data_IF_766234456672
#
_entry.id   IF_766234456672
#
_cell.length_a   1.000
_cell.length_b   1.000
_cell.length_c   1.000
_cell.angle_alpha   90.00
_cell.angle_beta   90.00
_cell.angle_gamma   90.00
#
_symmetry.space_group_name_H-M   'P 1'
#
loop_
_entity.id
_entity.type
_entity.pdbx_description
1 polymer ?
#
# COMPACT_ATOMS: atom_id res chain seq x y z
N UNK A 1 -5.86 -5.49 33.09
CA UNK A 1 -5.21 -6.06 32.56
C UNK A 1 -5.03 -5.37 30.69
N UNK A 2 -6.36 -5.46 30.61
CA UNK A 2 -6.40 -5.16 29.34
C UNK A 2 -6.29 -3.62 28.67
N UNK A 3 -6.88 -2.43 29.60
CA UNK A 3 -6.06 -1.23 29.71
C UNK A 3 -4.77 -0.75 29.24
N UNK A 4 -3.83 -1.40 30.14
CA UNK A 4 -2.72 -1.29 30.03
C UNK A 4 -2.02 -1.89 28.72
N UNK A 5 -2.89 -2.67 28.21
CA UNK A 5 -2.10 -3.27 26.74
C UNK A 5 -2.93 -2.02 25.75
N UNK A 6 -3.98 -1.89 25.69
CA UNK A 6 -4.12 -0.51 25.38
C UNK A 6 -3.68 0.80 24.93
N UNK A 7 -3.49 1.03 26.27
CA UNK A 7 -2.01 2.40 26.71
C UNK A 7 -0.79 2.04 25.70
N UNK A 8 -0.09 0.92 25.98
CA UNK A 8 0.97 0.78 25.48
C UNK A 8 0.96 0.82 23.61
N UNK A 9 -0.15 0.47 23.29
CA UNK A 9 -0.18 0.27 21.54
C UNK A 9 -0.63 1.82 21.59
N UNK A 10 -1.25 2.69 22.13
CA UNK A 10 -1.77 3.87 21.71
C UNK A 10 0.05 4.92 21.63
N UNK A 11 0.87 4.51 23.21
CA UNK A 11 1.72 4.87 23.47
C UNK A 11 3.30 4.52 22.00
N UNK A 12 3.29 3.23 21.73
CA UNK A 12 4.31 3.18 20.70
C UNK A 12 3.69 3.68 19.16
N UNK A 13 2.19 3.88 19.18
CA UNK A 13 1.71 4.44 17.60
C UNK A 13 2.13 6.17 18.03
N UNK A 14 1.97 6.61 18.77
CA UNK A 14 2.10 8.04 19.18
C UNK A 14 3.93 8.54 19.34
N UNK A 15 4.40 7.49 19.64
CA UNK A 15 5.56 7.51 19.21
C UNK A 15 6.59 7.05 18.17
N UNK A 16 5.42 6.34 17.18
CA UNK A 16 6.06 6.26 15.48
C UNK A 16 5.67 7.71 14.93
N UNK A 17 4.98 8.67 15.40
CA UNK A 17 4.57 9.60 14.69
C UNK A 17 3.70 9.34 13.79
N UNK A 18 2.96 8.65 13.98
CA UNK A 18 1.77 7.82 12.83
C UNK A 18 0.90 9.36 12.48
N UNK A 19 0.70 9.58 12.04
CA UNK A 19 -0.58 10.48 10.77
C UNK A 19 -1.84 9.96 11.23
N UNK A 20 -1.71 8.80 10.69
CA UNK A 20 -2.56 7.71 10.14
C UNK A 20 -2.61 5.91 10.16
N UNK A 21 -3.49 5.37 11.31
CA UNK A 21 -3.16 4.06 11.44
C UNK A 21 -4.80 3.35 11.78
N UNK A 22 -4.82 2.51 10.55
CA UNK A 22 -6.19 1.89 10.54
C UNK A 22 -5.74 0.83 10.13
N UNK A 23 -6.80 -0.90 10.73
CA UNK A 23 -6.34 -1.76 10.67
C UNK A 23 -8.07 -2.64 10.67
N UNK A 24 -8.19 -3.09 9.37
CA UNK A 24 -9.69 -3.92 9.41
C UNK A 24 -10.32 -4.40 8.27
N UNK A 25 -11.30 -4.50 7.47
CA UNK A 25 -11.76 -4.49 6.36
C UNK A 25 -11.93 -3.22 5.21
N UNK A 26 -11.32 -3.32 4.42
CA UNK A 26 -11.29 -2.07 3.12
C UNK A 26 -12.61 -1.63 2.71
N UNK A 27 -13.50 -1.27 3.17
CA UNK A 27 -14.77 -0.67 2.43
C UNK A 27 -14.45 0.50 1.48
N UNK A 28 -15.27 0.71 0.72
CA UNK A 28 -15.21 1.97 -0.46
C UNK A 28 -15.18 3.63 0.75
N UNK A 29 -16.41 2.88 1.90
CA UNK A 29 -16.74 4.00 2.67
C UNK A 29 -15.29 4.34 3.38
N UNK A 30 -14.75 3.48 4.04
CA UNK A 30 -13.04 3.29 5.03
C UNK A 30 -12.62 4.28 3.76
N UNK A 31 -12.23 3.24 2.60
CA UNK A 31 -11.27 3.94 1.88
C UNK A 31 -11.64 5.50 1.38
N UNK A 32 -12.84 6.19 1.46
CA UNK A 32 -12.96 7.17 1.12
C UNK A 32 -12.20 8.01 2.19
N UNK A 33 -12.93 7.70 3.74
CA UNK A 33 -12.73 8.77 4.77
C UNK A 33 -11.04 8.59 4.89
N UNK A 34 -10.25 7.40 4.63
CA UNK A 34 -8.96 7.46 5.00
C UNK A 34 -7.94 8.39 4.00
N UNK A 35 -8.59 8.82 2.59
CA UNK A 35 -7.96 9.42 1.48
C UNK A 35 -8.68 11.10 2.01
N UNK A 36 -9.98 11.19 2.73
CA UNK A 36 -9.70 12.52 2.77
C UNK A 36 -8.96 13.15 4.44
N UNK A 37 -8.45 12.28 5.03
CA UNK A 37 -7.91 12.86 6.36
C UNK A 37 -6.55 12.74 5.41
N UNK A 38 -5.98 11.87 4.88
CA UNK A 38 -4.44 12.32 4.63
C UNK A 38 -4.55 13.27 3.62
N UNK A 39 -5.83 13.68 2.76
CA UNK A 39 -5.53 14.79 1.90
C UNK A 39 -5.80 16.67 3.08
N UNK A 40 -6.36 16.16 4.04
CA UNK A 40 -6.08 17.29 4.86
C UNK A 40 -4.75 17.35 5.26
N UNK A 41 -4.33 16.08 5.58
CA UNK A 41 -2.53 16.30 6.26
C UNK A 41 -1.72 16.88 4.89
N UNK A 42 -1.55 16.58 4.14
CA UNK A 42 -1.22 16.86 2.79
C UNK A 42 -1.48 18.47 1.85
N UNK A 43 -2.58 18.90 2.28
CA UNK A 43 -2.80 20.08 1.52
C UNK A 43 -2.08 21.10 0.78
N UNK A 44 -1.41 21.37 1.70
CA UNK A 44 -0.26 22.41 0.75
C UNK A 44 0.82 22.05 0.45
N UNK A 45 0.86 20.23 0.32
CA UNK A 45 2.03 19.88 -0.37
C UNK A 45 2.17 19.71 -1.89
N UNK A 46 2.96 20.29 -2.62
CA UNK A 46 3.48 19.79 -3.93
C UNK A 46 3.09 18.53 -4.53
N UNK A 47 2.64 18.17 -5.62
CA UNK A 47 2.10 16.62 -5.75
C UNK A 47 1.24 16.13 -4.65
N UNK A 48 0.35 16.44 -4.13
CA UNK A 48 -0.45 15.80 -3.44
C UNK A 48 -1.53 15.12 -4.02
N UNK A 49 -1.82 15.27 -5.56
CA UNK A 49 -2.49 14.17 -6.26
C UNK A 49 -2.04 13.01 -6.44
N UNK A 50 -0.24 13.05 -6.74
CA UNK A 50 0.17 11.92 -6.89
C UNK A 50 0.48 10.99 -5.69
N UNK A 51 0.46 12.02 -4.51
CA UNK A 51 0.63 10.74 -3.19
C UNK A 51 -0.86 10.54 -2.86
N UNK A 52 -1.79 11.00 -3.41
CA UNK A 52 -2.90 10.10 -3.15
C UNK A 52 -3.52 9.41 -4.17
N UNK A 53 -3.42 9.46 -5.38
CA UNK A 53 -3.35 8.39 -6.14
C UNK A 53 -2.50 6.92 -5.79
N UNK A 54 -1.99 7.28 -5.31
CA UNK A 54 -0.45 5.87 -5.12
C UNK A 54 -1.45 5.39 -3.63
N UNK A 55 -1.69 6.27 -2.67
CA UNK A 55 -1.84 6.16 -1.36
C UNK A 55 -3.88 5.34 -1.95
N UNK A 56 -4.27 5.63 -2.56
CA UNK A 56 -5.72 4.62 -3.15
C UNK A 56 -5.47 3.62 -3.85
N UNK A 57 -4.67 3.68 -4.54
CA UNK A 57 -3.88 1.96 -5.10
C UNK A 57 -3.62 1.34 -4.16
N UNK A 58 -2.59 2.05 -3.16
CA UNK A 58 -2.05 0.82 -2.28
C UNK A 58 -3.42 0.23 -1.28
N UNK A 59 -4.25 1.31 -1.30
CA UNK A 59 -5.56 0.72 0.04
C UNK A 59 -6.28 -0.09 -0.67
N UNK A 60 -6.13 -0.12 -1.85
CA UNK A 60 -7.28 -0.96 -2.90
C UNK A 60 -6.83 -2.15 -3.52
N UNK A 61 -5.27 -2.29 -3.26
CA UNK A 61 -4.69 -3.26 -3.03
C UNK A 61 -4.85 -4.34 -2.03
N UNK A 62 -4.56 -4.14 -0.59
CA UNK A 62 -5.51 -4.39 0.26
C UNK A 62 -6.64 -4.93 -0.12
N UNK A 63 -7.74 -4.18 -0.48
CA UNK A 63 -9.41 -4.74 -0.14
C UNK A 63 -9.24 -5.93 -1.01
N UNK A 64 -8.75 -5.79 -2.50
CA UNK A 64 -8.69 -6.96 -3.14
C UNK A 64 -8.09 -8.22 -2.61
N UNK A 65 -7.07 -7.90 -2.83
CA UNK A 65 -6.07 -8.86 -2.64
C UNK A 65 -5.62 -9.92 -1.35
N UNK A 66 -5.96 -9.42 -0.40
CA UNK A 66 -6.01 -9.69 1.25
C UNK A 66 -6.78 -11.10 1.08
N UNK A 67 -6.25 -11.85 2.03
CA UNK A 67 -6.61 -13.50 2.14
C UNK A 67 -7.67 -13.14 2.85
N UNK A 68 -7.66 -12.39 3.93
CA UNK A 68 -8.57 -12.41 4.87
C UNK A 68 -9.50 -11.18 4.35
N UNK A 69 -11.11 -11.79 4.64
CA UNK A 69 -11.65 -11.09 4.00
C UNK A 69 -13.26 -10.41 4.89
N UNK A 70 -13.86 -9.24 5.08
CA UNK A 70 -15.47 -9.55 5.41
C UNK A 70 -16.16 -9.18 4.60
N UNK A 71 -16.81 -10.13 4.15
CA UNK A 71 -17.81 -9.62 2.57
C UNK A 71 -16.90 -10.00 1.51
N UNK A 72 -16.68 -8.91 0.90
CA UNK A 72 -16.27 -8.56 -0.72
C UNK A 72 -14.63 -8.05 -0.39
N UNK A 73 -14.71 -7.62 1.00
CA UNK A 73 -13.25 -6.84 0.88
C UNK A 73 -12.80 -6.92 2.29
N UNK A 74 -11.22 -6.77 1.83
CA UNK A 74 -9.79 -7.28 2.07
C UNK A 74 -9.77 -6.67 3.55
N UNK A 75 -9.49 -7.31 4.29
CA UNK A 75 -8.80 -6.56 5.95
C UNK A 75 -7.48 -6.76 5.76
N UNK A 76 -6.67 -5.64 6.22
CA UNK A 76 -5.29 -5.32 6.26
C UNK A 76 -5.10 -4.66 7.62
N UNK A 77 -3.69 -3.77 7.30
CA UNK A 77 -3.37 -2.81 7.89
C UNK A 77 -3.07 -1.17 7.00
N UNK A 78 -3.04 -0.17 7.46
CA UNK A 78 -2.82 0.68 6.49
C UNK A 78 -2.26 1.63 7.62
N UNK A 79 -0.66 2.26 7.67
CA UNK A 79 -0.08 3.01 8.15
C UNK A 79 0.83 4.05 7.49
N UNK A 80 0.48 5.30 7.96
CA UNK A 80 0.86 6.50 7.35
C UNK A 80 1.82 7.18 8.45
N UNK A 81 2.99 7.37 8.15
CA UNK A 81 4.00 8.27 8.98
C UNK A 81 4.49 9.31 8.32
N UNK A 82 5.02 10.78 9.07
CA UNK A 82 5.87 11.49 8.78
C UNK A 82 6.60 11.69 9.51
N UNK A 83 8.37 11.69 9.25
CA UNK A 83 8.97 12.34 9.80
C UNK A 83 10.19 12.39 8.70
N UNK A 84 10.84 13.91 9.28
CA UNK A 84 12.03 14.62 8.28
C UNK A 84 11.67 14.82 7.09
N UNK A 85 10.49 15.55 6.80
CA UNK A 85 9.74 16.18 5.95
C UNK A 85 9.59 14.76 4.73
N UNK A 86 10.02 13.15 5.08
CA UNK A 86 9.48 12.37 4.75
C UNK A 86 7.79 11.59 5.00
N UNK A 87 7.49 11.60 4.23
CA UNK A 87 5.78 10.37 4.01
C UNK A 87 6.09 9.21 4.08
N UNK A 88 5.71 8.61 5.03
CA UNK A 88 6.05 7.14 4.79
C UNK A 88 4.56 6.33 4.67
N UNK A 89 4.30 5.72 3.22
CA UNK A 89 2.79 5.23 3.00
C UNK A 89 3.39 3.39 3.72
N UNK A 90 2.50 2.49 4.40
CA UNK A 90 2.77 1.44 4.59
C UNK A 90 0.94 0.73 4.45
N UNK A 91 1.00 -0.43 4.00
CA UNK A 91 0.46 -0.83 4.03
C UNK A 91 0.35 -2.10 3.81
N UNK A 92 -0.15 -3.36 4.89
CA UNK A 92 -0.30 -4.83 4.98
C UNK A 92 -1.29 -5.49 4.70
N UNK A 93 -1.20 -6.45 4.56
CA UNK A 93 -2.51 -7.95 4.45
C UNK A 93 -1.62 -9.35 4.29
N UNK A 94 -2.36 -10.38 4.56
CA UNK A 94 -2.12 -11.65 4.34
C UNK A 94 -2.45 -12.18 2.93
N UNK A 95 -1.52 -13.00 2.47
CA UNK A 95 -1.78 -13.38 1.63
C UNK A 95 -1.87 -14.88 1.87
N UNK A 96 -2.17 -15.91 0.54
CA UNK A 96 -1.46 -17.32 0.38
C UNK A 96 -0.03 -17.70 -0.14
N UNK A 97 0.49 -18.80 0.33
CA UNK A 97 1.75 -19.21 -0.67
C UNK A 97 2.30 -18.62 -2.01
N UNK A 98 1.47 -19.15 -2.67
CA UNK A 98 1.22 -18.64 -4.31
C UNK A 98 0.80 -17.76 -4.54
N UNK A 99 0.10 -16.85 -4.01
CA UNK A 99 0.08 -15.22 -4.01
C UNK A 99 1.01 -14.72 -3.81
N UNK A 100 1.93 -14.88 -2.46
CA UNK A 100 3.00 -14.49 -1.88
C UNK A 100 4.23 -14.75 -2.96
N UNK A 101 4.19 -16.10 -3.63
CA UNK A 101 5.33 -15.99 -4.36
C UNK A 101 5.16 -16.01 -5.69
N UNK A 102 4.02 -15.12 -6.22
CA UNK A 102 3.91 -14.74 -7.42
C UNK A 102 4.11 -13.32 -7.62
N UNK A 103 3.65 -12.68 -6.47
CA UNK A 103 3.73 -11.04 -6.19
C UNK A 103 5.20 -11.19 -5.85
N UNK A 104 5.95 -11.38 -5.63
CA UNK A 104 7.38 -11.20 -5.28
C UNK A 104 8.40 -11.51 -6.10
N UNK A 105 8.37 -12.27 -7.09
CA UNK A 105 8.68 -12.15 -8.60
C UNK A 105 8.29 -11.34 -9.19
N UNK A 106 7.45 -11.05 -9.28
CA UNK A 106 6.64 -9.67 -10.04
C UNK A 106 7.00 -7.99 -9.50
N UNK A 107 7.39 -8.09 -8.52
CA UNK A 107 7.93 -7.12 -7.63
C UNK A 107 9.52 -6.78 -7.68
N UNK A 108 10.10 -8.06 -7.77
CA UNK A 108 11.43 -7.91 -7.70
C UNK A 108 12.16 -7.71 -9.26
N UNK A 109 11.01 -8.50 -9.97
CA UNK A 109 11.40 -7.73 -11.14
C UNK A 109 11.15 -6.53 -12.01
N UNK A 110 9.79 -5.73 -11.37
CA UNK A 110 9.61 -4.14 -11.60
C UNK A 110 10.40 -3.21 -10.72
N UNK A 111 11.47 -3.58 -9.82
CA UNK A 111 12.17 -3.53 -9.42
C UNK A 111 13.71 -3.18 -9.23
N UNK A 112 14.14 -4.09 -10.54
CA UNK A 112 15.11 -4.55 -11.58
C UNK A 112 15.17 -3.53 -13.10
N UNK A 113 13.81 -2.80 -13.20
CA UNK A 113 13.54 -1.83 -14.28
C UNK A 113 13.89 -0.61 -14.20
N UNK A 114 14.56 -0.08 -14.95
CA UNK A 114 15.33 1.33 -15.28
C UNK A 114 13.92 2.26 -15.27
N UNK A 115 13.96 3.27 -15.11
CA UNK A 115 12.58 4.56 -15.05
C UNK A 115 12.18 4.32 -16.52
N UNK A 116 13.25 3.93 -17.77
CA UNK A 116 12.67 4.58 -18.93
C UNK A 116 11.90 2.66 -19.03
N UNK A 117 12.01 1.59 -19.08
CA UNK A 117 11.52 0.62 -18.70
C UNK A 117 10.29 0.57 -17.92
N UNK A 118 10.46 1.02 -16.87
CA UNK A 118 9.22 1.12 -16.21
C UNK A 118 7.92 1.84 -17.00
N UNK A 119 8.42 2.99 -17.38
CA UNK A 119 7.47 3.81 -18.72
C UNK A 119 7.05 3.14 -19.82
N UNK A 120 8.03 2.53 -20.26
CA UNK A 120 7.49 1.34 -21.47
C UNK A 120 6.72 0.62 -21.39
N UNK A 121 6.84 0.26 -20.32
CA UNK A 121 6.12 -1.21 -19.96
C UNK A 121 4.64 -0.44 -19.31
N UNK A 122 4.60 0.09 -18.71
CA UNK A 122 3.20 1.27 -17.61
C UNK A 122 2.19 1.19 -19.32
N UNK A 123 2.94 2.21 -20.47
CA UNK A 123 2.23 2.86 -21.57
C UNK A 123 1.94 1.55 -22.07
N UNK A 124 2.93 0.24 -22.47
CA UNK A 124 2.32 -1.09 -23.71
C UNK A 124 1.16 -1.56 -22.50
N UNK A 125 1.15 -1.59 -21.01
CA UNK A 125 -0.31 -2.23 -20.89
C UNK A 125 -1.64 -1.63 -20.51
N UNK A 126 -1.06 -0.35 -20.33
CA UNK A 126 -2.58 0.82 -20.90
C UNK A 126 -3.24 0.55 -22.63
N UNK A 127 -2.29 0.38 -23.37
CA UNK A 127 -2.53 0.33 -24.80
C UNK A 127 -2.86 -1.07 -25.01
N UNK A 128 -2.76 -1.92 -24.28
CA UNK A 128 -2.76 -3.75 -24.80
C UNK A 128 -4.73 -3.69 -24.25
N UNK A 129 -5.06 -4.93 -24.72
CA UNK A 129 -6.31 -5.07 -24.09
C UNK A 129 -6.40 -5.49 -22.81
N UNK A 130 -7.28 -5.03 -22.27
CA UNK A 130 -7.49 -5.59 -21.17
C UNK A 130 -7.89 -7.25 -21.00
N UNK A 131 -7.26 -8.13 -20.86
CA UNK A 131 -7.99 -9.28 -20.26
C UNK A 131 -9.14 -9.39 -19.27
N UNK A 132 -10.45 -9.62 -19.90
CA UNK A 132 -11.62 -9.38 -19.00
C UNK A 132 -11.31 -10.56 -17.96
N UNK A 133 -10.51 -11.23 -17.54
CA UNK A 133 -10.03 -11.79 -16.44
C UNK A 133 -9.14 -11.34 -15.62
N UNK A 134 -7.97 -10.38 -15.97
CA UNK A 134 -7.24 -10.22 -15.01
C UNK A 134 -7.98 -8.22 -14.26
N UNK A 135 -7.95 -9.18 -12.62
CA UNK A 135 -8.32 -8.36 -11.82
C UNK A 135 -6.92 -7.29 -11.75
N UNK A 136 -6.59 -5.87 -12.15
CA UNK A 136 -5.43 -5.66 -12.11
C UNK A 136 -3.75 -6.52 -12.06
N UNK A 137 -4.22 -6.23 -13.72
CA UNK A 137 -2.74 -6.45 -13.91
C UNK A 137 -1.21 -6.69 -13.79
N UNK A 138 -1.20 -6.04 -12.92
CA UNK A 138 0.28 -5.19 -12.27
C UNK A 138 0.44 -3.57 -12.38
N UNK A 139 -0.60 -3.27 -12.72
CA UNK A 139 -0.54 -1.61 -13.39
C UNK A 139 -0.67 -0.44 -11.84
N UNK A 140 -1.38 -1.30 -10.78
CA UNK A 140 -1.36 0.02 -10.09
C UNK A 140 0.35 -0.25 -9.05
N UNK A 141 0.90 -1.79 -9.05
CA UNK A 141 2.56 -1.14 -8.95
C UNK A 141 3.32 -0.78 -9.63
N UNK A 142 3.44 -0.98 -11.11
CA UNK A 142 4.18 0.36 -11.92
C UNK A 142 3.83 1.55 -11.75
N UNK A 143 2.49 1.78 -11.51
CA UNK A 143 1.70 3.56 -11.02
C UNK A 143 2.50 3.56 -10.02
N UNK A 144 2.35 3.00 -8.91
CA UNK A 144 3.19 3.40 -7.57
C UNK A 144 4.54 3.33 -7.76
N UNK A 145 5.20 2.71 -8.64
CA UNK A 145 6.75 3.11 -8.79
C UNK A 145 7.06 4.15 -9.54
N UNK A 146 6.22 4.40 -10.55
CA UNK A 146 6.01 5.44 -11.57
C UNK A 146 6.20 6.93 -10.78
N UNK A 147 5.23 6.79 -9.88
CA UNK A 147 4.67 8.02 -8.91
C UNK A 147 5.77 8.03 -7.45
N UNK A 148 6.05 7.41 -7.20
CA UNK A 148 6.90 7.53 -6.06
C UNK A 148 8.23 7.92 -5.80
N UNK A 149 9.13 8.93 -4.99
CA UNK A 149 9.68 9.54 -5.13
C UNK A 149 10.82 8.75 -4.74
N UNK A 150 11.05 7.66 -4.32
CA UNK A 150 11.99 6.04 -3.85
C UNK A 150 11.48 5.35 -4.59
N UNK A 151 12.07 4.06 -4.90
CA UNK A 151 11.60 3.13 -4.75
C UNK A 151 10.87 2.76 -3.93
N UNK A 152 9.73 1.87 -4.19
CA UNK A 152 8.91 1.13 -3.03
C UNK A 152 9.72 0.21 -2.38
N UNK A 153 9.23 -0.53 -0.94
CA UNK A 153 10.18 -1.59 -0.59
C UNK A 153 8.63 -2.93 0.10
N UNK A 154 8.86 -3.77 -0.17
CA UNK A 154 7.81 -4.77 0.37
C UNK A 154 8.81 -5.78 1.32
N UNK A 155 7.68 -6.34 2.07
CA UNK A 155 8.41 -7.68 2.63
C UNK A 155 7.29 -8.80 2.93
N UNK A 156 7.54 -9.96 2.72
CA UNK A 156 6.94 -11.10 2.84
C UNK A 156 7.26 -12.07 4.29
N UNK A 157 6.53 -12.09 5.03
CA UNK A 157 6.70 -12.93 6.85
C UNK A 157 6.29 -13.67 6.44
N UNK A 158 6.87 -14.98 6.80
CA UNK A 158 5.80 -16.40 6.86
C UNK A 158 5.58 -16.23 8.31
N UNK A 159 3.86 -16.61 8.38
CA UNK A 159 3.17 -16.73 9.46
C UNK A 159 3.21 -18.24 9.83
N UNK A 160 3.02 -18.19 11.33
CA UNK A 160 2.94 -19.62 11.75
C UNK A 160 1.96 -20.51 10.95
N UNK A 161 1.15 -19.70 10.44
CA UNK A 161 -0.18 -20.72 9.62
C UNK A 161 0.19 -21.17 8.35
N UNK A 162 1.55 -20.70 8.05
CA UNK A 162 2.07 -21.14 6.51
C UNK A 162 1.84 -19.74 5.34
N UNK A 163 0.81 -18.89 6.11
CA UNK A 163 0.12 -17.53 5.03
C UNK A 163 1.62 -16.84 5.06
N UNK A 164 1.59 -15.38 4.78
CA UNK A 164 2.49 -14.38 4.23
C UNK A 164 2.12 -13.33 4.84
N UNK A 165 2.21 -12.54 5.70
CA UNK A 165 2.12 -10.98 5.73
C UNK A 165 3.05 -10.40 4.92
N UNK A 166 2.34 -9.77 3.70
CA UNK A 166 2.65 -9.20 2.68
C UNK A 166 2.70 -7.67 3.37
N UNK A 167 3.92 -6.60 3.28
CA UNK A 167 3.70 -5.71 3.94
C UNK A 167 4.92 -4.20 2.40
N UNK A 168 3.91 -3.23 1.85
CA UNK A 168 4.30 -2.54 1.02
C UNK A 168 4.72 -0.94 1.47
N UNK A 169 5.62 -0.44 1.04
CA UNK A 169 5.83 0.59 2.05
C UNK A 169 6.19 2.03 0.60
N UNK A 170 6.24 3.01 0.58
CA UNK A 170 6.14 4.00 -0.15
C UNK A 170 6.35 5.35 0.18
N UNK A 171 7.47 5.88 -0.51
CA UNK A 171 8.40 7.45 0.32
C UNK A 171 7.84 8.51 -0.53
N UNK A 172 7.61 9.69 0.09
CA UNK A 172 7.70 11.14 -0.32
C UNK A 172 8.02 12.09 -0.02
N UNK A 173 9.09 12.58 -0.92
CA UNK A 173 9.62 13.89 -0.24
C UNK A 173 8.46 15.12 0.12
N UNK A 174 8.05 15.89 1.67
CA UNK A 174 7.23 16.69 1.92
C UNK A 174 8.48 18.13 1.28
N UNK A 175 7.57 19.03 0.74
CA UNK A 175 8.04 20.31 0.92
C UNK A 175 7.80 21.46 1.32
#
# INVERSE_FOLDING_TARGET
MEFDKLYRQYDYLKKLKSVLYYQGAVTHEILGNLTEILKDRITNQKGKNKILNVFVEMVQNVSHYSLEKEGSYGIGLILVKEKNHILKLSTANLLSEETASTLEKKLDHFLSLSEAEVKELYLQKIKGERPKSSKGAGLGFLEILRKSDFPFRSSFEKTPNGNFFFTLTVFFRLE
#
